data_IF_767553429683
#
_entry.id   IF_767553429683
#
_cell.length_a   1.000
_cell.length_b   1.000
_cell.length_c   1.000
_cell.angle_alpha   90.00
_cell.angle_beta   90.00
_cell.angle_gamma   90.00
#
_symmetry.space_group_name_H-M   'P 1'
#
loop_
_entity.id
_entity.type
_entity.pdbx_description
1 polymer ?
#
# COMPACT_ATOMS: atom_id res chain seq x y z
N UNK A 1 5.24 -3.33 13.14
CA UNK A 1 4.41 -3.31 11.76
C UNK A 1 3.83 -4.19 11.53
N UNK A 2 2.50 -4.75 11.01
CA UNK A 2 1.20 -5.61 10.89
C UNK A 2 1.10 -5.94 9.61
N UNK A 3 1.40 -4.52 8.59
CA UNK A 3 1.20 -4.36 7.06
C UNK A 3 2.37 -3.67 6.45
N UNK A 4 2.65 -3.95 5.01
CA UNK A 4 3.76 -3.47 3.98
C UNK A 4 3.13 -2.77 2.64
N UNK A 5 3.27 -2.10 2.43
CA UNK A 5 3.14 -1.72 1.07
C UNK A 5 4.70 -1.14 0.41
N UNK A 6 5.15 -1.74 -0.65
CA UNK A 6 5.83 -1.51 -1.24
C UNK A 6 6.17 -0.90 -2.93
N UNK A 7 6.03 0.34 -2.67
CA UNK A 7 5.92 0.99 -3.86
C UNK A 7 6.78 0.60 -5.32
N UNK A 8 7.93 0.25 -4.94
CA UNK A 8 8.50 -0.05 -6.02
C UNK A 8 8.64 -1.65 -6.75
N UNK A 9 7.79 -2.41 -6.11
CA UNK A 9 7.60 -3.72 -6.27
C UNK A 9 7.19 -4.00 -7.71
N UNK A 10 7.37 -5.02 -8.67
CA UNK A 10 6.83 -4.88 -9.92
C UNK A 10 5.15 -5.06 -9.67
N UNK A 11 4.78 -5.49 -9.05
CA UNK A 11 3.41 -5.44 -8.58
C UNK A 11 3.08 -5.08 -7.17
N UNK A 12 2.78 -3.88 -7.15
CA UNK A 12 2.97 -2.57 -5.52
C UNK A 12 1.30 -3.53 -5.15
N UNK A 13 1.20 -3.93 -3.47
CA UNK A 13 0.16 -4.37 -3.36
C UNK A 13 0.57 -4.36 -1.65
N UNK A 14 -0.93 -4.29 -0.48
CA UNK A 14 -0.52 -4.23 0.41
C UNK A 14 -0.15 -5.98 0.60
N UNK A 15 0.61 -6.24 1.84
CA UNK A 15 1.06 -7.21 2.34
C UNK A 15 0.79 -7.43 3.92
N UNK A 16 0.43 -8.79 4.43
CA UNK A 16 0.55 -9.22 5.28
C UNK A 16 1.89 -9.34 6.51
N UNK A 17 2.55 -8.78 7.42
CA UNK A 17 3.99 -9.02 8.04
C UNK A 17 3.71 -9.87 9.35
N UNK A 18 2.20 -10.07 9.62
CA UNK A 18 1.66 -10.50 10.47
C UNK A 18 0.50 -11.68 10.57
N UNK A 19 0.98 -12.81 11.21
CA UNK A 19 0.05 -14.15 10.89
C UNK A 19 -1.44 -13.89 10.98
N UNK A 20 -2.08 -12.83 11.96
CA UNK A 20 -3.57 -12.44 12.41
C UNK A 20 -4.02 -11.47 11.18
N UNK A 21 -3.38 -10.99 10.63
CA UNK A 21 -3.30 -9.98 9.57
C UNK A 21 -4.25 -11.37 8.31
N UNK A 22 -3.34 -12.24 7.51
CA UNK A 22 -3.89 -13.30 6.56
C UNK A 22 -5.27 -13.57 6.89
N UNK A 23 -6.08 -13.58 7.93
CA UNK A 23 -7.07 -13.77 8.04
C UNK A 23 -8.34 -12.86 7.43
N UNK A 24 -7.66 -11.83 6.92
CA UNK A 24 -8.25 -10.43 5.98
C UNK A 24 -8.80 -10.96 4.96
N UNK A 25 -9.78 -10.75 4.44
CA UNK A 25 -10.71 -11.11 2.89
C UNK A 25 -10.11 -10.21 1.75
N UNK A 26 -9.84 -10.95 1.18
CA UNK A 26 -9.68 -9.72 -0.63
C UNK A 26 -9.99 -8.85 -0.76
N UNK A 27 -11.31 -8.70 -0.23
CA UNK A 27 -11.54 -7.15 -0.36
C UNK A 27 -10.81 -6.16 0.63
N UNK A 28 -10.78 -6.59 1.68
CA UNK A 28 -9.52 -5.58 2.66
C UNK A 28 -8.60 -5.67 2.22
N UNK A 29 -7.41 -6.12 0.86
CA UNK A 29 -6.35 -6.21 1.24
C UNK A 29 -6.56 -5.52 -0.76
N UNK A 30 -7.46 -5.52 -1.32
CA UNK A 30 -7.74 -5.02 -2.24
C UNK A 30 -8.39 -3.37 -2.04
N UNK A 31 -8.90 -2.78 -1.00
CA UNK A 31 -9.44 -1.65 -1.00
C UNK A 31 -7.77 -1.16 -0.41
N UNK A 32 -7.07 -1.39 0.55
CA UNK A 32 -5.80 -0.89 0.92
C UNK A 32 -4.73 -0.96 0.37
N UNK A 33 -4.86 -1.75 -0.72
CA UNK A 33 -3.85 -1.15 -2.10
C UNK A 33 -4.28 -0.69 -2.68
N UNK A 34 -5.15 -0.69 -3.04
CA UNK A 34 -5.57 0.96 -3.74
C UNK A 34 -5.66 2.27 -3.05
N UNK A 35 -5.70 2.09 -1.94
CA UNK A 35 -5.36 3.14 -0.99
C UNK A 35 -4.05 3.60 -1.08
N UNK A 36 -2.95 2.90 -0.27
CA UNK A 36 -1.73 2.69 -0.53
C UNK A 36 -1.13 3.46 -2.17
N UNK A 37 -1.55 2.90 -3.26
CA UNK A 37 -1.44 3.41 -4.26
C UNK A 37 -1.70 4.72 -4.74
N UNK A 38 -2.71 5.14 -4.20
CA UNK A 38 -3.55 7.04 -4.64
C UNK A 38 -2.28 7.70 -3.29
N UNK A 39 -1.89 7.21 -2.20
CA UNK A 39 -0.76 7.77 -1.51
C UNK A 39 -0.18 8.34 -1.57
N UNK A 40 1.13 6.86 -2.24
CA UNK A 40 2.18 6.77 -2.95
C UNK A 40 2.21 7.84 -3.88
N UNK A 41 0.29 7.94 -4.90
CA UNK A 41 0.86 9.14 -6.27
C UNK A 41 0.76 10.62 -5.69
N UNK A 42 0.13 10.51 -4.05
CA UNK A 42 0.03 11.95 -4.29
C UNK A 42 1.42 12.76 -3.65
N UNK A 43 1.66 11.89 -2.40
CA UNK A 43 3.28 12.21 -2.04
C UNK A 43 4.23 12.23 -2.86
N UNK A 44 4.15 11.33 -4.10
CA UNK A 44 5.20 11.95 -5.41
C UNK A 44 4.89 13.00 -6.11
N UNK A 45 3.36 13.49 -6.25
CA UNK A 45 3.36 14.91 -6.66
C UNK A 45 3.67 16.38 -5.89
N UNK A 46 3.26 15.77 -4.73
CA UNK A 46 3.60 16.71 -3.40
C UNK A 46 5.23 16.93 -3.43
N UNK A 47 6.12 15.85 -3.51
CA UNK A 47 7.28 16.09 -3.50
C UNK A 47 8.13 16.65 -4.74
N UNK A 48 7.51 16.38 -5.89
CA UNK A 48 7.38 17.26 -7.42
C UNK A 48 7.71 18.75 -7.08
N UNK A 49 6.21 18.74 -6.36
CA UNK A 49 5.79 20.33 -6.09
C UNK A 49 6.81 21.30 -5.54
N UNK A 50 7.03 20.49 -4.62
CA UNK A 50 7.88 21.16 -3.69
C UNK A 50 9.69 21.07 -3.59
N UNK A 51 9.94 20.85 -5.20
CA UNK A 51 11.16 21.08 -5.73
C UNK A 51 11.34 21.94 -6.28
#
# INVERSE_FOLDING_TARGET
QFVRFDSDAESPRMEPRAPWMEQEGPEYWEEQTRNAKAHAQTERVDLETLR
#
